data_IF_088353963422
#
_entry.id   IF_088353963422
#
_cell.length_a   1.000
_cell.length_b   1.000
_cell.length_c   1.000
_cell.angle_alpha   90.00
_cell.angle_beta   90.00
_cell.angle_gamma   90.00
#
_symmetry.space_group_name_H-M   'P 1'
#
loop_
_entity.id
_entity.type
_entity.pdbx_description
1 polymer ?
#
# COMPACT_ATOMS: atom_id res chain seq x y z
N UNK A 1 44.35 74.75 -1.72
CA UNK A 1 43.53 73.89 -3.08
C UNK A 1 43.63 71.91 -2.43
N UNK A 2 42.25 72.48 -2.25
CA UNK A 2 41.82 71.14 -1.44
C UNK A 2 41.09 70.22 -2.67
N UNK A 3 40.97 69.00 -3.40
CA UNK A 3 39.70 68.63 -3.74
C UNK A 3 39.01 67.83 -3.21
N UNK A 4 37.92 68.12 -3.03
CA UNK A 4 37.14 66.60 -1.90
C UNK A 4 36.36 66.13 -3.18
N UNK A 5 36.92 65.41 -3.55
CA UNK A 5 36.18 63.88 -3.85
C UNK A 5 34.76 63.43 -3.50
N UNK A 6 33.63 63.41 -4.15
CA UNK A 6 32.38 63.32 -3.82
C UNK A 6 32.41 61.72 -4.40
N UNK A 7 32.30 60.54 -3.40
CA UNK A 7 32.40 59.04 -3.95
C UNK A 7 30.64 58.81 -3.67
N UNK A 8 30.15 58.91 -4.79
CA UNK A 8 28.52 58.79 -4.73
C UNK A 8 28.70 57.16 -5.09
N UNK A 9 28.35 56.71 -3.68
CA UNK A 9 27.94 54.96 -3.57
C UNK A 9 26.83 54.65 -4.10
N UNK A 10 26.18 54.53 -4.91
CA UNK A 10 24.96 54.10 -5.95
C UNK A 10 24.48 52.33 -5.29
N UNK A 11 23.98 52.59 -4.04
CA UNK A 11 23.40 51.17 -3.93
C UNK A 11 22.28 50.82 -4.89
N UNK A 12 22.93 49.82 -5.17
CA UNK A 12 21.70 49.03 -6.07
C UNK A 12 21.10 48.10 -5.32
N UNK A 13 19.57 48.75 -5.11
CA UNK A 13 18.82 48.31 -4.71
C UNK A 13 18.42 46.75 -5.79
N UNK A 14 18.77 45.85 -5.01
CA UNK A 14 18.47 44.71 -5.82
C UNK A 14 17.04 44.07 -5.69
N UNK A 15 16.12 43.79 -6.53
CA UNK A 15 14.76 43.84 -6.63
C UNK A 15 14.34 42.80 -5.24
N UNK A 16 14.17 42.69 -4.40
CA UNK A 16 13.91 41.59 -3.27
C UNK A 16 12.97 40.64 -4.23
N UNK A 17 13.55 39.75 -4.36
CA UNK A 17 12.88 38.28 -5.24
C UNK A 17 11.47 38.51 -3.92
N UNK A 18 10.53 38.46 -4.42
CA UNK A 18 9.44 38.45 -3.23
C UNK A 18 9.32 37.15 -3.37
N UNK A 19 9.72 36.09 -2.03
CA UNK A 19 9.71 34.90 -1.96
C UNK A 19 8.40 34.34 -1.87
N UNK A 20 8.60 33.38 -3.12
CA UNK A 20 7.52 32.61 -3.54
C UNK A 20 6.67 32.19 -2.67
N UNK A 21 5.49 32.65 -2.59
CA UNK A 21 4.80 32.31 -1.78
C UNK A 21 4.39 30.63 -1.13
N UNK A 22 4.28 30.67 -0.03
CA UNK A 22 4.61 28.68 -0.07
C UNK A 22 3.41 28.18 0.21
N UNK A 23 3.23 27.33 -1.11
CA UNK A 23 1.68 26.88 -1.57
C UNK A 23 1.29 25.50 -0.62
N UNK A 24 2.12 25.52 1.04
CA UNK A 24 1.95 24.47 2.11
C UNK A 24 0.98 25.66 3.28
N UNK A 25 1.14 26.69 2.92
CA UNK A 25 0.26 27.80 4.03
C UNK A 25 -1.16 27.70 4.07
N UNK A 26 -1.78 27.48 3.08
CA UNK A 26 -3.27 26.93 2.55
C UNK A 26 -3.57 25.81 2.42
N UNK A 27 -4.93 25.23 3.04
CA UNK A 27 -5.51 23.84 2.38
C UNK A 27 -5.01 22.57 2.53
N UNK A 28 -3.76 22.70 4.11
CA UNK A 28 -3.30 21.52 4.43
C UNK A 28 -4.41 21.53 5.91
N UNK A 29 -4.80 20.90 6.49
CA UNK A 29 -5.62 20.52 7.90
C UNK A 29 -4.53 21.05 8.87
N UNK A 30 -5.55 22.05 9.93
CA UNK A 30 -5.02 22.52 10.78
C UNK A 30 -3.78 22.02 11.75
N UNK A 31 -4.33 20.68 12.35
CA UNK A 31 -2.43 20.04 13.11
C UNK A 31 -1.81 19.50 11.66
N UNK A 32 -1.15 19.79 10.76
CA UNK A 32 -0.38 19.56 9.88
C UNK A 32 0.40 20.83 10.32
N UNK A 33 1.79 20.60 10.72
CA UNK A 33 3.16 20.96 11.15
C UNK A 33 4.14 21.17 10.33
N UNK A 34 4.87 19.72 9.94
CA UNK A 34 5.63 19.35 9.12
C UNK A 34 5.18 18.31 7.83
N UNK A 35 5.62 19.20 6.79
CA UNK A 35 4.96 18.41 5.37
C UNK A 35 6.87 17.19 4.73
N UNK A 36 6.39 16.58 4.39
CA UNK A 36 7.69 15.55 3.44
C UNK A 36 7.58 16.00 2.09
N UNK A 37 8.53 16.43 1.31
CA UNK A 37 8.48 17.03 0.45
C UNK A 37 9.96 16.30 -0.64
N UNK A 38 9.97 16.64 -1.64
CA UNK A 38 10.67 15.86 -2.69
C UNK A 38 11.17 17.07 -3.50
N UNK A 39 11.30 18.39 -3.55
CA UNK A 39 11.06 19.72 -4.54
C UNK A 39 12.50 20.34 -4.20
N UNK A 40 13.53 19.97 -5.73
CA UNK A 40 14.77 20.84 -5.51
C UNK A 40 14.74 22.25 -4.67
N UNK A 41 13.80 23.05 -5.07
CA UNK A 41 13.38 24.52 -4.79
C UNK A 41 13.69 24.69 -3.20
N UNK A 42 12.80 23.74 -2.21
CA UNK A 42 12.83 23.80 -0.98
C UNK A 42 14.19 22.85 -0.10
N UNK A 43 14.61 21.75 -0.98
CA UNK A 43 15.64 20.67 -0.52
C UNK A 43 16.56 21.02 -0.32
N UNK A 44 16.89 21.71 -2.22
CA UNK A 44 18.25 21.78 -2.81
C UNK A 44 18.78 20.51 -3.06
N UNK A 45 20.05 19.75 -2.58
CA UNK A 45 20.40 18.90 -3.40
C UNK A 45 20.37 17.43 -2.82
N UNK A 46 19.45 17.64 -1.36
CA UNK A 46 19.91 16.45 -0.46
C UNK A 46 18.37 15.55 -0.63
N UNK A 47 17.53 15.24 -1.64
CA UNK A 47 16.46 14.54 -2.13
C UNK A 47 15.24 15.05 -1.33
N UNK A 48 15.10 14.22 -0.70
CA UNK A 48 13.43 14.18 0.10
C UNK A 48 14.02 15.27 1.38
N UNK A 49 12.88 16.22 1.74
CA UNK A 49 13.21 16.64 2.99
C UNK A 49 12.09 17.43 4.08
N UNK A 50 11.94 17.33 4.79
CA UNK A 50 10.81 18.06 5.74
C UNK A 50 10.62 19.70 6.33
N UNK A 51 9.92 20.36 5.35
CA UNK A 51 9.21 21.58 5.78
C UNK A 51 8.07 21.77 6.60
N UNK A 52 8.13 23.12 7.30
CA UNK A 52 6.85 23.28 7.44
C UNK A 52 6.13 24.59 6.84
N UNK A 53 4.97 24.83 7.06
CA UNK A 53 3.96 25.72 6.43
C UNK A 53 3.87 27.00 5.37
N UNK A 54 5.45 27.40 5.88
CA UNK A 54 6.00 28.44 5.71
C UNK A 54 7.37 28.09 4.98
N UNK A 55 7.25 26.36 4.62
CA UNK A 55 8.56 26.30 3.53
C UNK A 55 9.63 26.29 3.76
N UNK A 56 10.29 26.34 5.44
CA UNK A 56 11.05 26.40 6.36
C UNK A 56 11.50 25.17 6.10
N UNK A 57 13.25 24.87 6.05
CA UNK A 57 13.40 23.34 6.31
C UNK A 57 13.74 23.25 7.59
N UNK A 58 13.40 22.16 8.13
CA UNK A 58 13.04 21.77 9.40
C UNK A 58 14.73 20.26 9.65
N UNK A 59 15.00 20.18 10.79
CA UNK A 59 15.73 19.23 11.10
C UNK A 59 15.55 17.68 10.23
N UNK A 60 17.02 16.98 9.66
CA UNK A 60 16.44 16.16 9.15
C UNK A 60 15.72 15.14 9.52
N UNK A 61 15.61 14.47 10.75
CA UNK A 61 14.82 13.61 11.66
C UNK A 61 13.43 14.34 12.04
N UNK A 62 12.97 14.91 12.03
CA UNK A 62 11.51 16.20 12.09
C UNK A 62 10.86 14.89 11.41
N UNK A 63 9.44 14.56 12.42
CA UNK A 63 8.13 13.81 11.91
C UNK A 63 7.63 14.56 10.67
N UNK A 64 6.92 13.82 10.15
CA UNK A 64 5.51 14.65 9.20
C UNK A 64 4.47 13.97 9.18
N UNK A 65 3.77 15.14 9.13
CA UNK A 65 2.19 14.98 8.93
C UNK A 65 1.70 14.70 7.55
N UNK A 66 2.19 15.52 6.59
CA UNK A 66 1.33 15.90 5.58
C UNK A 66 2.10 15.57 4.46
N UNK A 67 2.28 15.27 3.38
CA UNK A 67 3.18 14.75 1.86
C UNK A 67 2.86 15.94 0.76
N UNK A 68 3.84 16.51 0.76
CA UNK A 68 3.93 17.73 -0.18
C UNK A 68 4.28 16.99 -1.69
N UNK A 69 5.03 18.63 -2.52
CA UNK A 69 5.51 17.98 -3.49
C UNK A 69 6.43 16.87 -3.71
N UNK A 70 6.45 16.09 -4.95
CA UNK A 70 7.31 14.91 -4.88
C UNK A 70 7.77 15.21 -6.59
N UNK A 71 7.78 15.89 -6.89
CA UNK A 71 7.52 16.65 -8.49
C UNK A 71 9.57 16.67 -9.08
N UNK A 72 10.09 16.56 -8.13
CA UNK A 72 11.63 16.52 -8.58
C UNK A 72 12.59 15.22 -8.00
N UNK A 73 11.85 14.08 -7.19
CA UNK A 73 12.21 12.94 -7.33
C UNK A 73 11.91 12.08 -8.32
N UNK A 74 12.64 12.09 -9.52
CA UNK A 74 12.23 11.37 -10.70
C UNK A 74 12.75 10.01 -10.44
N UNK A 75 12.14 9.30 -9.35
CA UNK A 75 12.38 7.77 -8.95
C UNK A 75 10.75 7.08 -9.94
N UNK A 76 11.39 5.76 -10.26
CA UNK A 76 10.31 5.33 -10.35
C UNK A 76 9.60 4.46 -9.56
N UNK A 77 9.73 4.68 -8.16
CA UNK A 77 9.62 4.30 -6.87
C UNK A 77 9.66 5.27 -5.96
N UNK A 78 8.42 5.79 -5.25
CA UNK A 78 8.38 6.44 -3.81
C UNK A 78 7.74 5.61 -3.30
N UNK A 79 8.70 5.63 -1.66
CA UNK A 79 8.35 4.80 -0.38
C UNK A 79 8.26 6.07 0.50
N UNK A 80 6.67 6.22 1.40
CA UNK A 80 6.64 6.77 2.09
C UNK A 80 6.32 5.83 3.18
N UNK A 81 6.96 6.20 4.49
CA UNK A 81 6.31 5.72 5.66
C UNK A 81 6.84 6.71 7.14
N UNK A 82 6.05 7.25 7.71
CA UNK A 82 6.19 8.37 8.82
C UNK A 82 6.29 7.48 9.98
N UNK A 83 5.93 6.49 10.13
CA UNK A 83 6.27 5.70 11.31
C UNK A 83 4.40 5.13 12.23
N UNK A 84 4.07 4.33 12.71
CA UNK A 84 3.41 3.47 12.58
C UNK A 84 1.77 4.37 13.53
N UNK A 85 0.90 4.47 13.08
CA UNK A 85 -0.47 5.44 13.77
C UNK A 85 -0.39 6.69 13.22
N UNK A 86 0.76 7.23 12.65
CA UNK A 86 0.52 8.45 12.15
C UNK A 86 -0.56 8.85 11.05
N UNK A 87 -1.72 9.94 11.19
CA UNK A 87 -2.16 11.01 10.38
C UNK A 87 -1.48 11.45 9.31
N UNK A 88 -1.56 11.14 8.24
CA UNK A 88 -1.36 11.82 6.82
C UNK A 88 -2.28 12.30 6.45
N UNK A 89 -1.78 13.34 5.81
CA UNK A 89 -2.57 14.58 5.19
C UNK A 89 -1.69 14.37 3.56
N UNK A 90 -2.63 14.20 2.51
CA UNK A 90 -2.12 14.03 1.16
C UNK A 90 -3.23 14.67 0.28
N UNK A 91 -3.88 15.82 0.67
CA UNK A 91 -4.60 16.36 0.07
C UNK A 91 -3.39 17.71 -0.98
N UNK A 92 -2.26 18.01 -0.64
CA UNK A 92 -0.98 18.19 -1.26
C UNK A 92 -0.32 17.64 -2.11
N UNK A 93 -0.24 15.84 -2.01
CA UNK A 93 0.53 15.74 -2.28
C UNK A 93 0.39 15.59 -3.94
N UNK A 94 1.46 15.53 -4.71
CA UNK A 94 1.92 15.92 -6.27
C UNK A 94 2.75 15.16 -6.06
N UNK A 95 3.30 13.54 -7.52
CA UNK A 95 4.13 12.96 -7.76
C UNK A 95 4.59 14.07 -9.06
N UNK A 96 5.74 13.03 -9.48
CA UNK A 96 6.22 12.97 -11.03
C UNK A 96 5.70 12.66 -11.95
N UNK A 97 4.82 12.93 -13.00
CA UNK A 97 4.67 12.18 -13.94
C UNK A 97 4.81 10.57 -14.98
N UNK A 98 6.25 10.31 -14.05
CA UNK A 98 7.55 9.50 -14.52
C UNK A 98 7.14 8.15 -13.19
N UNK A 99 6.57 8.52 -12.22
CA UNK A 99 6.82 7.99 -11.11
C UNK A 99 5.50 6.49 -11.38
N UNK A 100 5.87 5.16 -11.61
CA UNK A 100 5.25 4.10 -11.69
C UNK A 100 4.61 3.28 -10.68
N UNK A 101 5.51 3.68 -9.27
CA UNK A 101 5.08 2.39 -8.58
C UNK A 101 5.68 3.58 -6.82
N UNK A 102 4.60 3.64 -6.26
CA UNK A 102 3.70 3.91 -4.89
C UNK A 102 3.74 2.95 -3.77
N UNK A 103 4.75 3.07 -2.40
CA UNK A 103 4.48 2.44 -1.54
C UNK A 103 4.01 3.46 -0.70
N UNK A 104 2.75 2.89 0.23
CA UNK A 104 2.54 4.01 1.59
C UNK A 104 2.64 2.82 3.13
N UNK A 105 3.11 3.17 3.43
CA UNK A 105 3.69 2.24 4.69
C UNK A 105 3.61 2.88 6.05
N UNK A 106 2.79 1.85 7.10
CA UNK A 106 2.63 2.21 8.17
C UNK A 106 2.00 3.61 8.77
N UNK A 107 0.27 3.59 8.11
CA UNK A 107 0.42 5.24 8.13
C UNK A 107 -1.20 4.82 7.89
N UNK A 108 -2.19 6.08 8.98
CA UNK A 108 -3.32 6.42 8.80
C UNK A 108 -3.63 7.46 7.50
N UNK A 109 -4.06 7.41 6.25
CA UNK A 109 -4.26 8.06 5.34
C UNK A 109 -5.81 9.16 5.15
N UNK A 110 -5.57 10.00 5.07
CA UNK A 110 -6.18 11.37 4.93
C UNK A 110 -6.05 11.94 4.11
N UNK A 111 -7.40 12.70 3.61
CA UNK A 111 -7.30 13.73 2.35
C UNK A 111 -8.40 14.65 2.65
N UNK A 112 -9.11 15.90 2.38
CA UNK A 112 -9.58 16.56 2.10
C UNK A 112 -9.72 16.93 0.52
N UNK A 113 -8.88 17.03 0.19
CA UNK A 113 -9.13 16.43 -1.79
C UNK A 113 -8.07 15.56 -2.26
N UNK A 114 -8.60 15.03 -3.24
CA UNK A 114 -8.03 13.82 -3.48
C UNK A 114 -6.66 14.11 -4.21
N UNK A 115 -5.56 13.05 -3.61
CA UNK A 115 -4.12 13.27 -4.29
C UNK A 115 -3.96 13.44 -5.70
N UNK A 116 -3.04 13.90 -6.35
CA UNK A 116 -2.94 13.61 -7.78
C UNK A 116 -1.79 13.07 -8.47
N UNK A 117 -2.61 11.32 -8.39
CA UNK A 117 -1.91 9.92 -8.57
C UNK A 117 -0.87 10.71 -10.61
N UNK A 118 0.45 10.17 -10.31
CA UNK A 118 0.94 10.27 -11.84
C UNK A 118 0.20 9.14 -12.76
N UNK A 119 -0.12 9.52 -13.84
CA UNK A 119 -0.51 9.18 -15.02
C UNK A 119 0.04 8.03 -15.79
N UNK A 120 1.31 7.73 -15.17
CA UNK A 120 2.54 6.29 -15.49
C UNK A 120 2.20 5.29 -14.30
N UNK A 121 1.41 5.73 -13.05
CA UNK A 121 1.44 4.85 -11.56
C UNK A 121 0.99 3.57 -12.25
N UNK A 122 1.56 2.39 -12.23
CA UNK A 122 1.01 1.04 -12.56
C UNK A 122 1.14 0.04 -11.31
N UNK A 123 1.60 0.69 -10.10
CA UNK A 123 1.61 -0.20 -9.39
C UNK A 123 1.47 0.29 -7.66
N UNK A 124 0.76 0.67 -6.82
CA UNK A 124 0.44 0.91 -5.73
C UNK A 124 0.13 -0.14 -4.22
N UNK A 125 1.25 -0.08 -3.24
CA UNK A 125 0.87 -0.65 -2.42
C UNK A 125 0.82 -0.12 -0.93
N UNK A 126 0.49 -0.38 -0.42
CA UNK A 126 -0.79 0.01 0.96
C UNK A 126 -0.45 -1.21 1.62
N UNK A 127 0.93 -0.88 2.85
CA UNK A 127 1.60 -1.91 3.87
C UNK A 127 1.11 -0.99 5.20
N UNK A 128 0.36 -1.67 6.18
CA UNK A 128 -0.12 -0.86 7.56
C UNK A 128 -0.31 0.04 7.54
N UNK A 129 -1.47 0.02 6.33
CA UNK A 129 -2.05 1.47 6.24
C UNK A 129 -3.83 1.55 7.34
N UNK A 130 -4.08 2.76 7.38
CA UNK A 130 -5.22 2.70 7.60
C UNK A 130 -5.68 3.38 6.25
N UNK A 131 -6.85 2.91 4.93
CA UNK A 131 -7.63 3.66 4.59
C UNK A 131 -8.51 4.49 5.06
N UNK A 132 -8.82 5.11 4.31
CA UNK A 132 -9.87 6.44 4.31
C UNK A 132 -11.11 5.74 3.95
N UNK A 133 -12.21 5.24 4.67
CA UNK A 133 -13.52 5.34 4.13
C UNK A 133 -14.09 5.90 2.61
N UNK A 134 -14.10 5.55 1.65
CA UNK A 134 -15.02 6.30 0.72
C UNK A 134 -13.92 5.94 -0.94
N UNK A 135 -14.12 6.73 -1.65
CA UNK A 135 -13.50 6.44 -3.15
C UNK A 135 -12.38 6.66 -3.10
N UNK A 136 -11.57 5.84 -3.64
CA UNK A 136 -9.96 6.47 -4.18
C UNK A 136 -10.13 6.81 -5.72
N UNK A 137 -9.39 7.30 -5.78
CA UNK A 137 -9.46 7.72 -7.33
C UNK A 137 -8.19 7.80 -7.48
N UNK A 138 -7.95 6.43 -8.06
CA UNK A 138 -6.62 5.63 -8.79
C UNK A 138 -6.50 5.80 -10.30
N UNK A 139 -5.40 6.45 -10.95
CA UNK A 139 -5.28 6.76 -12.47
C UNK A 139 -5.77 4.97 -13.51
N UNK A 140 -6.26 5.21 -14.58
CA UNK A 140 -6.58 3.84 -15.25
C UNK A 140 -5.28 3.45 -15.36
N UNK A 141 -4.24 3.54 -15.67
CA UNK A 141 -2.87 3.02 -15.98
C UNK A 141 -2.54 2.08 -15.13
N UNK A 142 -3.09 2.20 -13.68
CA UNK A 142 -2.36 1.07 -12.43
C UNK A 142 -2.88 -0.32 -12.64
N UNK A 143 -2.29 -1.58 -12.66
CA UNK A 143 -2.73 -2.49 -13.15
C UNK A 143 -2.15 -3.43 -11.75
N UNK A 144 -1.47 -3.08 -10.68
CA UNK A 144 -1.18 -3.69 -9.06
C UNK A 144 -0.99 -3.07 -8.43
N UNK A 145 -2.27 -3.67 -7.08
CA UNK A 145 -2.53 -2.89 -6.16
C UNK A 145 -2.56 -4.03 -5.30
N UNK A 146 -1.91 -3.80 -4.15
CA UNK A 146 -1.57 -4.45 -2.94
C UNK A 146 -2.12 -4.10 -1.81
N UNK A 147 -3.00 -4.57 -0.98
CA UNK A 147 -3.20 -3.86 0.55
C UNK A 147 -3.06 -5.14 1.13
N UNK A 148 -1.89 -5.01 2.49
CA UNK A 148 -0.72 -6.10 3.05
C UNK A 148 -1.49 -5.26 4.64
N UNK A 149 -1.74 -5.89 5.65
CA UNK A 149 -1.99 -5.70 6.91
C UNK A 149 -2.38 -4.61 6.82
N UNK A 150 -3.89 -4.09 6.38
CA UNK A 150 -4.45 -2.79 6.59
C UNK A 150 -5.09 -3.16 7.82
N UNK A 151 -5.47 -1.92 8.33
CA UNK A 151 -6.89 -1.42 9.55
C UNK A 151 -7.88 -1.22 8.97
N UNK A 152 -7.97 -1.39 8.03
CA UNK A 152 -9.17 -0.60 6.98
C UNK A 152 -10.24 -1.56 6.99
N UNK A 153 -11.81 -1.19 7.85
CA UNK A 153 -13.35 -2.09 8.26
C UNK A 153 -13.37 -2.52 6.76
N UNK A 154 -13.32 -1.20 5.36
CA UNK A 154 -13.95 -1.67 4.27
C UNK A 154 -12.59 -1.31 3.34
N UNK A 155 -13.08 -2.04 1.77
CA UNK A 155 -12.52 -1.91 0.91
C UNK A 155 -12.71 -0.58 0.38
N UNK A 156 -11.55 0.33 -0.24
CA UNK A 156 -12.24 1.72 -1.05
C UNK A 156 -12.83 1.27 -1.93
N UNK A 157 -13.77 2.30 -2.55
CA UNK A 157 -14.29 2.02 -4.10
C UNK A 157 -13.48 2.18 -4.72
N UNK A 158 -12.96 1.72 -6.02
CA UNK A 158 -11.97 2.07 -7.31
C UNK A 158 -13.44 1.73 -8.71
N UNK A 159 -13.07 2.58 -9.40
CA UNK A 159 -13.29 2.78 -10.63
C UNK A 159 -12.86 2.30 -11.58
N UNK A 160 -11.98 1.59 -11.48
CA UNK A 160 -10.62 0.55 -12.18
C UNK A 160 -10.82 -0.49 -12.46
N UNK A 161 -10.22 -0.97 -13.25
CA UNK A 161 -10.09 -2.67 -13.58
C UNK A 161 -8.53 -2.47 -13.26
N UNK A 162 -8.17 -3.30 -12.21
CA UNK A 162 -6.31 -3.80 -11.99
C UNK A 162 -6.49 -5.42 -13.10
N UNK A 163 -5.41 -5.70 -13.10
CA UNK A 163 -4.69 -7.01 -13.27
C UNK A 163 -4.44 -7.90 -12.36
N UNK A 164 -3.97 -6.97 -11.01
CA UNK A 164 -3.34 -8.08 -9.93
C UNK A 164 -3.72 -7.26 -8.84
N UNK A 165 -4.35 -7.74 -7.61
CA UNK A 165 -5.24 -7.70 -6.33
C UNK A 165 -4.39 -8.54 -5.38
N UNK A 166 -3.83 -7.74 -4.24
CA UNK A 166 -3.61 -8.66 -3.06
C UNK A 166 -4.46 -8.08 -2.13
N UNK A 167 -5.37 -8.70 -1.54
CA UNK A 167 -5.55 -8.50 -0.09
C UNK A 167 -5.53 -9.42 0.98
N UNK A 168 -4.31 -9.11 1.82
CA UNK A 168 -2.99 -10.00 2.46
C UNK A 168 -3.00 -9.91 4.01
N UNK A 169 -3.71 -10.64 4.77
CA UNK A 169 -3.50 -10.31 6.31
C UNK A 169 -4.54 -8.53 6.27
N UNK A 170 -5.60 -8.76 6.20
CA UNK A 170 -6.39 -7.46 6.45
C UNK A 170 -7.39 -8.10 7.36
N UNK A 171 -7.65 -8.31 8.75
CA UNK A 171 -8.46 -8.78 9.48
C UNK A 171 -9.28 -7.99 10.21
N UNK A 172 -9.49 -6.87 9.61
CA UNK A 172 -10.98 -5.65 9.97
C UNK A 172 -11.31 -5.77 8.45
N UNK A 173 -11.01 -5.88 7.54
CA UNK A 173 -11.40 -5.66 6.37
C UNK A 173 -12.98 -6.96 5.90
N UNK A 174 -13.81 -5.94 5.97
CA UNK A 174 -14.93 -7.11 6.17
C UNK A 174 -16.12 -7.26 4.85
N UNK A 175 -15.93 -5.54 4.34
CA UNK A 175 -16.33 -5.38 3.48
C UNK A 175 -15.95 -4.93 1.96
N UNK A 176 -16.17 -5.89 1.17
CA UNK A 176 -15.72 -5.16 -0.47
C UNK A 176 -16.50 -4.83 -1.93
N UNK A 177 -16.45 -3.85 -2.07
CA UNK A 177 -17.51 -3.28 -3.47
C UNK A 177 -17.08 -3.15 -4.68
N UNK A 178 -17.11 -3.08 -5.02
CA UNK A 178 -17.36 -3.24 -7.00
C UNK A 178 -15.42 -2.95 -7.15
N UNK A 179 -15.36 -4.69 -6.71
CA UNK A 179 -13.52 -5.18 -6.91
C UNK A 179 -13.60 -5.68 -8.26
N UNK A 180 -13.08 -4.63 -9.14
CA UNK A 180 -12.78 -5.38 -10.35
C UNK A 180 -11.34 -5.63 -10.77
N UNK A 181 -11.31 -6.98 -11.15
CA UNK A 181 -9.67 -8.20 -11.43
C UNK A 181 -9.90 -8.75 -12.25
N UNK A 182 -9.08 -8.44 -13.24
CA UNK A 182 -9.03 -9.15 -14.93
C UNK A 182 -8.21 -10.36 -14.63
N UNK A 183 -7.44 -10.81 -14.21
CA UNK A 183 -6.03 -11.52 -14.13
C UNK A 183 -5.98 -11.93 -12.66
N UNK A 184 -5.37 -11.56 -11.86
CA UNK A 184 -4.84 -12.75 -10.27
C UNK A 184 -5.39 -11.70 -9.16
N UNK A 185 -6.20 -11.86 -8.07
CA UNK A 185 -6.79 -12.09 -7.06
C UNK A 185 -6.64 -12.74 -5.96
N UNK A 186 -5.58 -12.03 -5.04
CA UNK A 186 -5.44 -12.89 -4.27
C UNK A 186 -6.20 -12.60 -2.47
N UNK A 187 -7.27 -13.26 -1.72
CA UNK A 187 -7.39 -13.16 -0.50
C UNK A 187 -7.13 -13.61 0.45
N UNK A 188 -5.88 -13.75 1.41
CA UNK A 188 -5.30 -14.45 2.14
C UNK A 188 -5.21 -13.92 3.50
N UNK A 189 -5.80 -14.81 4.86
CA UNK A 189 -6.04 -14.94 5.69
C UNK A 189 -7.22 -13.67 6.04
N UNK A 190 -8.17 -13.65 5.89
CA UNK A 190 -8.89 -12.56 5.55
C UNK A 190 -10.65 -12.95 6.23
N UNK A 191 -11.45 -12.46 6.47
CA UNK A 191 -12.92 -12.84 6.89
C UNK A 191 -13.56 -11.55 6.36
N UNK A 192 -14.27 -12.28 5.01
CA UNK A 192 -15.07 -10.88 3.97
C UNK A 192 -16.72 -11.56 4.45
N UNK A 193 -17.03 -10.53 4.83
CA UNK A 193 -18.55 -10.72 5.16
C UNK A 193 -19.89 -10.01 4.58
N UNK A 194 -19.03 -8.94 3.92
CA UNK A 194 -19.89 -8.62 2.91
C UNK A 194 -19.14 -8.26 1.20
N UNK A 195 -19.41 -8.98 0.18
CA UNK A 195 -18.65 -8.68 -0.97
C UNK A 195 -19.82 -8.43 -2.37
N UNK A 196 -20.03 -7.15 -2.45
CA UNK A 196 -20.54 -6.83 -3.49
C UNK A 196 -20.05 -6.53 -5.02
N UNK A 197 -20.57 -6.84 -5.98
CA UNK A 197 -20.34 -6.78 -7.25
C UNK A 197 -21.43 -6.82 -8.43
N UNK A 198 -21.03 -6.02 -9.57
CA UNK A 198 -22.01 -6.15 -10.65
C UNK A 198 -22.22 -7.45 -11.51
N UNK A 199 -23.03 -7.61 -12.45
CA UNK A 199 -22.74 -9.25 -13.15
C UNK A 199 -21.76 -9.34 -13.82
N UNK A 200 -21.38 -8.37 -14.70
CA UNK A 200 -19.75 -8.17 -15.76
C UNK A 200 -18.64 -8.50 -14.59
N UNK A 201 -18.29 -8.11 -13.17
CA UNK A 201 -17.23 -8.47 -12.58
C UNK A 201 -17.53 -9.97 -12.26
N UNK A 202 -18.61 -10.36 -11.74
CA UNK A 202 -18.45 -11.35 -11.27
C UNK A 202 -18.90 -12.44 -12.08
N UNK A 203 -18.85 -12.47 -13.40
CA UNK A 203 -18.69 -13.39 -15.05
C UNK A 203 -16.67 -12.98 -15.12
N UNK A 204 -16.32 -12.29 -15.06
CA UNK A 204 -14.74 -12.22 -15.15
C UNK A 204 -14.32 -13.02 -13.83
N UNK A 205 -14.69 -12.26 -12.12
CA UNK A 205 -13.78 -13.31 -11.25
C UNK A 205 -14.15 -14.54 -11.31
N UNK A 206 -15.45 -15.03 -11.43
CA UNK A 206 -16.00 -16.30 -12.10
C UNK A 206 -15.09 -17.65 -12.58
N UNK A 207 -14.79 -16.47 -13.25
CA UNK A 207 -13.67 -17.56 -14.87
C UNK A 207 -11.98 -17.55 -14.85
N UNK A 208 -11.90 -16.83 -13.68
CA UNK A 208 -10.63 -17.07 -13.00
C UNK A 208 -10.39 -18.72 -12.65
N UNK A 209 -9.45 -19.13 -13.25
CA UNK A 209 -8.60 -20.48 -12.78
C UNK A 209 -8.53 -20.31 -11.31
N UNK A 210 -8.33 -21.19 -10.43
CA UNK A 210 -7.73 -21.62 -9.61
C UNK A 210 -6.09 -21.31 -9.14
N UNK A 211 -5.28 -20.17 -8.91
CA UNK A 211 -4.13 -19.88 -8.95
C UNK A 211 -3.35 -20.27 -7.89
N UNK A 212 -2.29 -20.18 -7.66
CA UNK A 212 -1.16 -21.02 -6.84
C UNK A 212 -0.47 -19.21 -6.30
N UNK A 213 -0.25 -19.21 -4.97
CA UNK A 213 0.60 -18.01 -4.52
C UNK A 213 1.20 -17.92 -4.91
N UNK A 214 2.31 -16.92 -5.25
CA UNK A 214 3.49 -16.64 -5.47
C UNK A 214 3.82 -17.58 -7.11
N UNK A 215 2.70 -17.88 -7.89
CA UNK A 215 2.75 -18.01 -9.31
C UNK A 215 2.57 -16.89 -10.33
N UNK A 216 3.08 -16.76 -10.92
CA UNK A 216 3.07 -15.73 -12.13
C UNK A 216 1.78 -15.80 -13.38
N UNK A 217 0.86 -17.19 -13.05
CA UNK A 217 0.25 -17.26 -14.15
C UNK A 217 -1.22 -16.78 -14.06
N UNK A 218 -1.69 -15.85 -13.12
CA UNK A 218 -2.79 -15.24 -13.11
C UNK A 218 -3.75 -16.28 -11.74
N UNK A 219 -5.17 -15.85 -12.07
CA UNK A 219 -5.74 -16.60 -10.73
C UNK A 219 -6.28 -16.39 -9.55
N UNK A 220 -7.15 -17.03 -9.17
CA UNK A 220 -7.52 -16.34 -7.62
C UNK A 220 -6.89 -17.06 -6.67
N UNK A 221 -6.55 -16.68 -5.47
CA UNK A 221 -6.19 -17.66 -4.23
C UNK A 221 -7.05 -17.14 -3.03
N UNK A 222 -7.38 -17.81 -2.41
CA UNK A 222 -8.51 -17.24 -1.17
C UNK A 222 -7.99 -18.07 0.18
N UNK A 223 -6.72 -18.69 0.32
CA UNK A 223 -6.06 -19.25 0.99
C UNK A 223 -5.93 -18.78 2.83
N UNK A 224 -7.00 -19.59 3.52
CA UNK A 224 -7.35 -19.39 4.92
C UNK A 224 -8.38 -18.05 5.12
N UNK A 225 -8.63 -18.31 3.86
CA UNK A 225 -10.11 -16.72 4.36
C UNK A 225 -11.31 -16.90 4.77
N UNK A 226 -11.89 -16.85 4.75
CA UNK A 226 -13.52 -17.10 4.88
C UNK A 226 -14.50 -15.95 3.78
N UNK A 227 -15.50 -16.29 3.03
CA UNK A 227 -16.08 -14.96 2.12
C UNK A 227 -17.78 -16.15 1.68
N UNK A 228 -18.23 -14.58 2.74
CA UNK A 228 -19.93 -15.23 2.93
C UNK A 228 -20.32 -13.82 2.81
N UNK A 229 -21.39 -13.28 1.94
CA UNK A 229 -22.08 -12.30 2.07
C UNK A 229 -23.28 -12.66 2.52
N UNK A 230 -23.69 -10.88 3.41
CA UNK A 230 -25.10 -11.31 4.29
C UNK A 230 -26.16 -11.02 3.20
N UNK A 231 -27.11 -12.39 3.22
CA UNK A 231 -28.18 -12.30 2.43
C UNK A 231 -29.11 -11.31 2.27
N UNK A 232 -29.14 -10.80 3.15
CA UNK A 232 -30.01 -9.25 3.72
C UNK A 232 -29.81 -8.35 3.71
N UNK A 233 -28.16 -7.94 3.62
CA UNK A 233 -27.71 -6.80 2.89
C UNK A 233 -27.93 -6.95 1.58
N UNK A 234 -27.58 -8.09 0.56
CA UNK A 234 -27.97 -8.19 -0.72
C UNK A 234 -28.91 -7.97 -1.35
N UNK A 235 -30.22 -8.46 -0.64
CA UNK A 235 -31.46 -7.84 -1.06
C UNK A 235 -31.66 -6.77 -0.56
N UNK A 236 -31.22 -6.32 0.39
CA UNK A 236 -31.91 -4.86 0.16
C UNK A 236 -30.91 -4.12 -0.87
N UNK A 237 -29.81 -4.49 -1.64
CA UNK A 237 -29.12 -3.87 -2.88
C UNK A 237 -29.66 -4.38 -4.01
N UNK A 238 -31.09 -5.09 -3.95
CA UNK A 238 -31.38 -5.84 -5.03
C UNK A 238 -30.59 -6.95 -5.67
N UNK A 239 -29.75 -7.21 -5.05
CA UNK A 239 -28.45 -8.45 -5.66
C UNK A 239 -29.28 -9.57 -5.25
N UNK A 240 -27.91 -10.61 -5.25
CA UNK A 240 -28.52 -12.45 -5.03
C UNK A 240 -27.43 -12.74 -4.61
N UNK A 241 -27.34 -13.61 -3.71
CA UNK A 241 -26.13 -14.15 -3.44
C UNK A 241 -25.78 -15.48 -3.84
N UNK A 242 -24.52 -15.44 -4.85
CA UNK A 242 -24.17 -16.60 -5.38
C UNK A 242 -23.12 -17.11 -5.16
N UNK A 243 -22.71 -18.37 -5.47
CA UNK A 243 -21.25 -18.57 -5.28
C UNK A 243 -20.59 -18.64 -6.53
N UNK A 244 -19.29 -18.15 -5.90
CA UNK A 244 -18.01 -17.72 -6.53
C UNK A 244 -16.73 -18.07 -7.04
N UNK A 245 -16.05 -18.30 -7.65
CA UNK A 245 -15.09 -19.48 -7.72
C UNK A 245 -15.38 -20.91 -7.90
N UNK A 246 -16.42 -20.89 -8.87
CA UNK A 246 -17.30 -22.40 -8.62
C UNK A 246 -16.21 -23.20 -9.50
N UNK A 247 -15.42 -23.48 -9.93
CA UNK A 247 -14.58 -24.25 -10.17
C UNK A 247 -13.21 -24.18 -9.60
N UNK A 248 -13.62 -25.07 -8.85
CA UNK A 248 -12.89 -25.78 -7.88
C UNK A 248 -11.72 -26.85 -7.44
N UNK A 249 -12.31 -27.42 -9.29
CA UNK A 249 -11.29 -28.87 -9.57
C UNK A 249 -9.85 -28.71 -9.84
N UNK A 250 -9.21 -27.27 -10.02
CA UNK A 250 -7.97 -26.80 -9.90
C UNK A 250 -7.37 -25.87 -8.24
N UNK A 251 -8.16 -26.10 -7.17
CA UNK A 251 -7.31 -25.60 -6.20
C UNK A 251 -6.40 -26.65 -5.72
N UNK A 252 -4.87 -26.94 -6.45
CA UNK A 252 -4.15 -28.05 -6.82
C UNK A 252 -3.18 -28.21 -5.09
N UNK A 253 -3.37 -27.15 -4.88
CA UNK A 253 -1.66 -27.04 -4.46
C UNK A 253 -1.39 -27.27 -2.55
N UNK A 254 -2.58 -26.67 -2.01
CA UNK A 254 -2.73 -26.42 -0.34
C UNK A 254 -3.12 -27.76 -0.16
N UNK A 255 -2.88 -28.95 -0.26
CA UNK A 255 -3.58 -30.43 0.48
C UNK A 255 -4.51 -29.43 2.17
N UNK A 256 -5.14 -29.02 1.95
CA UNK A 256 -5.77 -28.40 3.21
C UNK A 256 -7.34 -28.37 2.57
N UNK A 257 -8.35 -29.62 3.52
CA UNK A 257 -9.26 -30.17 2.55
C UNK A 257 -10.66 -28.87 2.60
N UNK A 258 -10.08 -27.74 3.97
CA UNK A 258 -11.37 -26.91 4.39
C UNK A 258 -11.07 -25.59 3.14
N UNK A 259 -9.84 -25.44 2.10
CA UNK A 259 -10.06 -24.55 1.05
C UNK A 259 -10.08 -25.27 -0.17
N UNK A 260 -10.16 -26.32 -0.15
CA UNK A 260 -10.73 -27.18 -1.49
C UNK A 260 -12.02 -27.15 -1.51
N UNK A 261 -12.64 -27.25 -0.52
CA UNK A 261 -13.89 -27.86 -0.55
C UNK A 261 -14.86 -26.12 0.22
N UNK A 262 -13.90 -25.24 0.40
CA UNK A 262 -14.70 -24.16 0.67
C UNK A 262 -15.54 -23.60 -0.50
N UNK A 263 -16.61 -23.22 0.03
CA UNK A 263 -17.84 -22.29 -1.14
C UNK A 263 -18.02 -21.23 -0.42
N UNK A 264 -17.62 -20.06 -1.63
CA UNK A 264 -17.39 -18.56 -1.17
C UNK A 264 -18.30 -18.20 -1.64
N UNK A 265 -19.29 -17.33 -1.07
CA UNK A 265 -20.42 -16.29 -1.45
C UNK A 265 -20.21 -14.86 -1.50
N UNK A 266 -20.84 -14.69 -2.61
CA UNK A 266 -20.92 -12.78 -3.05
C UNK A 266 -22.38 -12.51 -3.18
N UNK A 267 -22.93 -11.18 -3.20
CA UNK A 267 -23.79 -10.79 -3.53
C UNK A 267 -23.53 -10.28 -4.86
N UNK A 268 -24.05 -10.43 -5.99
CA UNK A 268 -24.08 -9.84 -7.36
C UNK A 268 -25.56 -9.03 -7.65
N UNK A 269 -25.29 -7.97 -7.86
CA UNK A 269 -26.44 -6.98 -8.21
C UNK A 269 -26.83 -7.05 -9.29
N UNK A 270 -28.04 -7.02 -9.72
CA UNK A 270 -29.37 -7.37 -11.20
C UNK A 270 -28.68 -6.36 -11.74
N UNK A 271 -29.15 -6.16 -13.34
CA UNK A 271 -28.45 -5.39 -14.44
C UNK A 271 -29.37 -3.75 -14.02
N UNK A 272 -30.92 -4.47 -13.52
CA UNK A 272 -32.05 -3.34 -13.10
C UNK A 272 -31.52 -2.88 -12.01
N UNK A 273 -30.81 -2.87 -11.23
CA UNK A 273 -30.41 -2.13 -9.95
C UNK A 273 -29.44 -1.06 -10.12
N UNK A 274 -28.49 -0.97 -11.31
CA UNK A 274 -27.42 0.12 -11.78
C UNK A 274 -28.82 1.28 -11.87
N UNK A 275 -29.66 1.99 -10.56
CA UNK A 275 -30.00 2.87 -10.57
C UNK A 275 -28.58 4.08 -11.17
N UNK A 276 -28.68 4.10 -12.19
CA UNK A 276 -27.45 5.77 -12.81
C UNK A 276 -28.30 6.61 -11.62
N UNK A 277 -27.09 7.30 -11.14
CA UNK A 277 -26.98 8.39 -10.26
C UNK A 277 -28.05 8.97 -10.40
N UNK A 278 -28.93 9.51 -9.42
CA UNK A 278 -30.51 10.13 -10.04
C UNK A 278 -29.84 11.56 -9.86
N UNK A 279 -29.96 12.03 -11.46
CA UNK A 279 -29.84 12.97 -11.86
C UNK A 279 -29.79 14.59 -11.08
N UNK A 280 -29.46 14.95 -9.89
CA UNK A 280 -29.82 16.13 -9.28
C UNK A 280 -30.23 16.82 -10.48
N UNK A 281 -31.54 17.26 -9.94
CA UNK A 281 -32.77 18.22 -10.93
C UNK A 281 -31.74 19.45 -11.12
N UNK A 282 -30.88 19.58 -12.02
CA UNK A 282 -30.57 20.89 -12.54
C UNK A 282 -31.34 21.86 -12.10
N UNK A 283 -30.44 22.73 -11.52
CA UNK A 283 -31.52 24.15 -10.65
C UNK A 283 -32.00 24.92 -11.49
N UNK A 284 -32.85 24.94 -11.43
CA UNK A 284 -34.03 25.80 -12.43
C UNK A 284 -33.11 27.38 -12.14
N UNK A 285 -32.73 28.04 -12.61
CA UNK A 285 -32.26 29.19 -13.52
C UNK A 285 -33.05 30.16 -13.46
N UNK A 286 -34.08 30.75 -13.16
CA UNK A 286 -35.07 31.83 -13.76
C UNK A 286 -33.77 33.08 -14.18
N UNK A 287 -33.76 32.75 -15.32
CA UNK A 287 -33.17 34.21 -15.83
C UNK A 287 -34.38 34.85 -16.40
N UNK A 288 -34.30 36.28 -16.37
CA UNK A 288 -35.36 37.30 -16.62
C UNK A 288 -34.28 38.09 -18.07
N UNK A 289 -34.80 38.08 -19.36
CA UNK A 289 -35.00 39.10 -19.31
C UNK A 289 -33.94 39.93 -20.79
N UNK A 290 -34.58 39.55 -21.95
CA UNK A 290 -33.55 39.87 -23.18
C UNK A 290 -33.02 41.29 -22.89
N UNK A 291 -31.47 41.51 -24.09
CA UNK A 291 -31.50 42.51 -24.78
C UNK A 291 -30.93 42.33 -25.72
N UNK A 292 -30.77 42.37 -27.13
CA UNK A 292 -30.20 41.93 -28.19
C UNK A 292 -29.04 43.01 -28.41
N UNK A 293 -27.81 42.46 -28.62
CA UNK A 293 -26.61 42.91 -28.90
C UNK A 293 -25.79 42.05 -30.30
N UNK A 294 -26.40 42.45 -31.16
CA UNK A 294 -26.02 42.03 -32.68
C UNK A 294 -24.22 42.32 -32.74
N UNK A 295 -23.23 41.42 -32.64
CA UNK A 295 -21.29 41.52 -33.00
C UNK A 295 -21.38 40.89 -34.23
N UNK A 296 -20.73 41.36 -34.76
CA UNK A 296 -19.75 41.25 -35.63
C UNK A 296 -18.66 40.13 -35.46
N UNK A 297 -18.62 39.34 -36.67
CA UNK A 297 -17.17 38.60 -36.44
C UNK A 297 -16.26 39.06 -37.47
N UNK A 298 -14.93 39.41 -37.02
CA UNK A 298 -13.86 39.00 -38.26
C UNK A 298 -12.74 38.28 -37.65
N UNK A 299 -12.44 37.89 -38.27
CA UNK A 299 -10.90 37.50 -38.45
C UNK A 299 -10.31 36.54 -37.82
N UNK A 300 -9.94 35.39 -38.23
CA UNK A 300 -9.24 34.26 -37.72
C UNK A 300 -7.89 34.35 -38.65
N UNK A 301 -6.78 34.57 -37.97
CA UNK A 301 -5.44 34.78 -38.61
C UNK A 301 -4.57 33.12 -38.99
N UNK A 302 -4.65 32.96 -39.95
CA UNK A 302 -3.75 31.96 -40.64
C UNK A 302 -2.30 32.31 -39.83
N UNK A 303 -1.53 30.99 -39.10
CA UNK A 303 -0.25 31.21 -38.93
C UNK A 303 0.30 30.51 -40.05
N UNK A 304 1.71 30.78 -40.24
CA UNK A 304 2.84 30.52 -41.27
C UNK A 304 3.34 28.78 -40.99
N UNK A 305 3.24 28.32 -41.29
CA UNK A 305 4.06 26.66 -41.00
C UNK A 305 5.89 27.33 -41.22
N UNK A 306 6.26 26.96 -40.21
CA UNK A 306 8.02 26.94 -39.67
C UNK A 306 8.31 25.31 -40.16
N UNK A 307 9.11 25.79 -41.35
CA UNK A 307 9.79 24.61 -41.64
C UNK A 307 11.39 24.34 -40.72
N UNK A 308 11.22 23.60 -40.19
CA UNK A 308 12.33 22.75 -39.07
C UNK A 308 13.53 22.24 -40.18
N UNK A 309 14.70 22.71 -39.99
CA UNK A 309 15.70 21.95 -40.56
C UNK A 309 16.05 20.94 -40.00
N UNK A 310 16.88 19.96 -40.76
CA UNK A 310 17.13 18.49 -41.29
C UNK A 310 18.85 18.78 -40.17
N UNK A 311 18.36 17.94 -38.70
CA UNK A 311 20.04 17.50 -38.33
C UNK A 311 20.55 16.94 -39.18
N UNK A 312 21.86 17.81 -39.71
CA UNK A 312 23.18 17.35 -40.13
C UNK A 312 24.12 16.45 -39.10
N UNK A 313 23.63 14.79 -39.69
CA UNK A 313 24.77 13.77 -38.71
C UNK A 313 25.83 14.28 -39.04
N UNK A 314 26.25 14.22 -37.87
CA UNK A 314 27.85 14.38 -37.68
C UNK A 314 28.41 12.55 -37.64
N UNK A 315 28.75 12.74 -38.30
CA UNK A 315 29.64 11.10 -38.86
C UNK A 315 30.14 10.79 -37.64
N UNK A 316 30.49 9.81 -36.95
CA UNK A 316 30.97 9.52 -35.97
C UNK A 316 32.24 8.60 -36.88
N UNK A 317 33.51 9.03 -36.55
CA UNK A 317 34.71 8.50 -37.39
C UNK A 317 34.62 7.08 -37.18
N UNK A 318 35.02 6.37 -38.16
CA UNK A 318 34.66 4.61 -37.92
C UNK A 318 35.98 4.38 -36.81
N UNK A 319 36.93 4.92 -37.01
CA UNK A 319 37.80 4.72 -35.44
C UNK A 319 37.31 4.77 -33.99
N UNK A 320 36.39 5.21 -33.50
CA UNK A 320 35.51 5.33 -32.50
C UNK A 320 34.59 4.04 -32.17
N UNK A 321 33.98 3.96 -33.15
CA UNK A 321 33.19 2.43 -33.19
C UNK A 321 33.58 1.64 -32.47
N UNK A 322 35.06 1.16 -33.83
CA UNK A 322 35.77 0.22 -33.11
C UNK A 322 36.03 0.20 -31.68
N UNK A 323 36.64 0.95 -30.69
CA UNK A 323 36.91 1.40 -29.94
C UNK A 323 35.82 1.12 -28.68
N UNK A 324 34.85 1.47 -28.82
CA UNK A 324 33.63 1.34 -28.09
C UNK A 324 33.04 -0.28 -28.12
N UNK A 325 33.25 -0.80 -29.16
CA UNK A 325 32.91 -2.35 -29.41
C UNK A 325 33.40 -3.35 -28.62
N UNK A 326 35.18 -2.97 -28.99
CA UNK A 326 36.58 -3.78 -27.90
C UNK A 326 36.73 -3.64 -26.34
N UNK A 327 35.66 -2.34 -25.91
CA UNK A 327 35.82 -2.05 -24.14
C UNK A 327 33.66 -2.31 -24.40
N UNK A 328 33.49 -2.79 -24.88
CA UNK A 328 31.92 -3.64 -24.55
C UNK A 328 32.14 -5.10 -23.82
N UNK A 329 32.95 -5.49 -25.43
CA UNK A 329 33.30 -6.99 -24.90
C UNK A 329 33.75 -7.37 -23.86
N UNK A 330 34.96 -6.61 -23.11
CA UNK A 330 35.99 -6.73 -22.56
C UNK A 330 35.12 -6.62 -21.43
N UNK A 331 34.06 -5.58 -20.83
CA UNK A 331 33.66 -5.41 -19.67
C UNK A 331 32.75 -6.41 -19.40
N UNK A 332 32.15 -6.68 -20.94
CA UNK A 332 31.24 -8.31 -21.03
C UNK A 332 31.93 -9.16 -20.20
N UNK A 333 33.37 -9.69 -20.55
CA UNK A 333 33.63 -10.70 -20.45
C UNK A 333 33.87 -10.72 -18.81
N UNK A 334 34.39 -9.46 -18.28
CA UNK A 334 34.81 -9.17 -17.08
C UNK A 334 33.72 -9.48 -15.74
N UNK A 335 32.74 -9.03 -16.38
CA UNK A 335 31.04 -9.34 -16.05
C UNK A 335 30.70 -10.32 -15.67
N UNK A 336 30.82 -11.44 -17.22
CA UNK A 336 30.68 -13.18 -16.87
C UNK A 336 31.34 -13.51 -15.99
N UNK A 337 33.11 -13.16 -16.13
CA UNK A 337 34.40 -14.00 -15.16
C UNK A 337 33.57 -13.94 -13.67
N UNK A 338 33.21 -12.29 -12.91
CA UNK A 338 32.55 -12.38 -11.72
C UNK A 338 31.41 -13.21 -11.35
N UNK A 339 30.73 -13.34 -12.41
CA UNK A 339 29.47 -14.30 -12.00
C UNK A 339 29.76 -15.48 -11.91
N UNK A 340 30.77 -15.77 -12.86
CA UNK A 340 31.08 -17.44 -12.84
C UNK A 340 31.75 -17.82 -11.45
N UNK A 341 33.18 -17.12 -10.80
CA UNK A 341 33.83 -17.03 -9.81
C UNK A 341 32.88 -17.07 -8.42
N UNK A 342 31.66 -16.26 -8.23
CA UNK A 342 31.10 -16.22 -7.31
C UNK A 342 30.29 -17.27 -7.48
N UNK A 343 29.55 -17.41 -8.37
CA UNK A 343 28.68 -18.83 -8.59
C UNK A 343 29.37 -19.91 -7.57
N UNK A 344 31.05 -20.54 -8.24
CA UNK A 344 31.99 -21.40 -7.68
C UNK A 344 31.90 -21.58 -5.98
N UNK A 345 31.68 -20.02 -5.43
CA UNK A 345 32.02 -20.37 -3.90
C UNK A 345 31.12 -20.46 -3.52
N UNK A 346 29.80 -20.21 -3.90
CA UNK A 346 28.31 -20.87 -2.97
C UNK A 346 28.07 -22.04 -3.01
N UNK A 347 28.48 -22.87 -3.98
CA UNK A 347 28.17 -24.42 -3.89
C UNK A 347 29.25 -25.45 -2.84
N UNK A 348 29.66 -24.62 -1.72
CA UNK A 348 30.34 -25.21 -0.63
C UNK A 348 30.05 -24.90 0.59
N UNK A 349 28.60 -24.23 1.06
CA UNK A 349 28.25 -24.18 1.93
C UNK A 349 26.84 -24.71 1.61
N UNK A 350 26.56 -26.00 2.33
CA UNK A 350 25.51 -26.84 1.80
C UNK A 350 25.23 -26.77 3.09
N UNK A 351 23.92 -26.12 3.78
CA UNK A 351 23.14 -25.96 5.03
C UNK A 351 23.00 -27.50 5.66
N UNK A 352 23.58 -27.57 6.45
CA UNK A 352 23.24 -29.05 7.12
C UNK A 352 21.74 -29.18 7.48
N UNK A 353 21.40 -30.45 6.65
CA UNK A 353 20.30 -31.07 7.30
C UNK A 353 20.24 -31.45 9.06
N UNK A 354 19.77 -30.75 9.94
CA UNK A 354 19.45 -31.01 10.59
C UNK A 354 18.94 -32.13 11.33
N UNK A 355 18.98 -33.57 11.88
CA UNK A 355 18.13 -34.62 12.07
C UNK A 355 16.71 -34.00 12.67
N UNK A 356 16.33 -34.51 12.01
CA UNK A 356 14.37 -34.26 13.09
C UNK A 356 14.93 -35.42 13.72
N UNK A 357 14.29 -35.24 15.30
CA UNK A 357 13.96 -35.87 16.33
C UNK A 357 12.38 -36.63 16.02
N UNK A 358 13.14 -38.06 15.74
CA UNK A 358 11.66 -38.97 15.50
C UNK A 358 10.99 -39.35 17.43
N UNK A 359 9.42 -38.95 17.27
CA UNK A 359 9.04 -39.57 18.13
C UNK A 359 9.12 -40.86 18.41
N UNK A 360 9.44 -41.34 19.01
CA UNK A 360 9.65 -42.84 19.61
C UNK A 360 8.55 -43.46 20.01
N UNK A 361 7.52 -43.73 19.61
CA UNK A 361 6.29 -44.77 19.84
C UNK A 361 6.51 -46.03 20.92
N UNK A 362 6.61 -46.48 22.10
CA UNK A 362 6.71 -47.59 22.54
C UNK A 362 5.68 -47.28 23.84
N UNK A 363 4.79 -48.61 23.98
CA UNK A 363 3.77 -48.92 24.32
C UNK A 363 5.20 -49.77 25.44
N UNK A 364 4.15 -49.25 26.73
CA UNK A 364 4.31 -50.51 27.53
C UNK A 364 3.40 -49.97 29.02
N UNK A 365 2.78 -51.23 29.21
CA UNK A 365 1.40 -51.14 30.56
C UNK A 365 2.04 -51.54 31.68
N UNK A 366 2.55 -50.60 33.00
CA UNK A 366 2.87 -51.14 34.09
C UNK A 366 1.99 -50.21 35.22
N UNK A 367 1.06 -51.16 35.60
CA UNK A 367 0.46 -50.71 37.21
C UNK A 367 1.33 -50.59 38.01
N UNK A 368 1.55 -49.57 38.65
CA UNK A 368 1.94 -49.28 40.10
C UNK A 368 1.54 -48.02 40.89
N UNK A 369 0.59 -48.64 41.94
CA UNK A 369 0.41 -47.47 42.95
C UNK A 369 1.50 -47.02 43.94
N UNK A 370 1.17 -45.71 44.35
CA UNK A 370 1.92 -45.50 45.84
C UNK A 370 2.34 -44.05 45.96
N UNK A 371 1.46 -42.61 46.77
CA UNK A 371 1.94 -42.31 47.79
C UNK A 371 3.07 -41.56 48.33
N UNK A 372 2.97 -40.17 48.51
CA UNK A 372 3.31 -39.56 49.52
C UNK A 372 3.49 -38.18 49.00
N UNK A 373 3.09 -36.94 49.47
CA UNK A 373 3.55 -35.66 49.88
C UNK A 373 5.41 -35.08 49.87
N UNK A 374 5.43 -33.70 49.10
CA UNK A 374 5.95 -32.62 50.56
C UNK A 374 5.62 -31.12 49.38
N UNK A 375 5.55 -30.34 50.30
CA UNK A 375 5.86 -28.68 49.87
C UNK A 375 6.94 -28.70 50.06
N UNK A 376 7.79 -27.88 49.02
CA UNK A 376 8.97 -26.57 49.51
C UNK A 376 8.31 -25.06 48.86
N UNK A 377 8.22 -24.47 50.64
CA UNK A 377 8.32 -23.16 50.77
C UNK A 377 9.91 -22.41 50.12
N UNK A 378 9.77 -21.41 49.35
CA UNK A 378 10.56 -20.30 49.93
C UNK A 378 12.07 -20.11 49.41
N UNK A 379 12.49 -18.69 48.54
CA UNK A 379 13.54 -18.55 48.63
C UNK A 379 13.43 -17.53 48.47
N UNK A 380 13.59 -16.10 49.05
CA UNK A 380 14.17 -14.62 48.30
C UNK A 380 15.29 -15.02 48.21
N UNK A 381 16.36 -14.67 47.36
CA UNK A 381 17.36 -13.79 47.07
C UNK A 381 17.65 -12.51 46.56
N UNK A 382 17.85 -11.35 47.26
CA UNK A 382 18.12 -10.08 46.67
C UNK A 382 19.77 -10.05 46.41
N UNK A 383 19.97 -10.33 44.61
CA UNK A 383 20.95 -10.09 44.19
C UNK A 383 20.39 -8.69 43.04
N UNK A 384 21.34 -7.93 42.93
CA UNK A 384 21.16 -6.58 42.32
C UNK A 384 21.90 -6.71 41.04
N UNK A 385 20.91 -6.82 40.17
CA UNK A 385 21.77 -6.89 38.65
C UNK A 385 22.40 -5.80 38.04
N UNK A 386 23.70 -6.19 37.22
CA UNK A 386 24.77 -6.22 36.49
C UNK A 386 24.12 -5.21 35.17
N UNK A 387 24.39 -4.09 34.73
CA UNK A 387 24.12 -3.71 33.12
C UNK A 387 23.98 -4.63 31.82
N UNK A 388 23.14 -5.35 31.71
CA UNK A 388 23.75 -5.58 29.94
C UNK A 388 22.85 -7.01 30.14
N UNK A 389 21.65 -8.10 31.15
CA UNK A 389 20.98 -8.76 31.26
C UNK A 389 19.62 -8.85 30.94
N UNK A 390 18.96 -9.59 30.09
CA UNK A 390 17.66 -9.02 29.73
C UNK A 390 16.81 -9.87 30.92
N UNK A 391 16.19 -8.60 31.33
CA UNK A 391 15.20 -9.31 32.43
C UNK A 391 14.01 -9.54 31.92
N UNK A 392 14.22 -11.10 31.83
CA UNK A 392 13.01 -11.66 32.15
C UNK A 392 11.91 -12.16 33.09
N UNK A 393 12.21 -11.39 34.46
CA UNK A 393 10.96 -11.31 35.38
C UNK A 393 9.90 -10.74 34.84
N UNK A 394 9.73 -9.91 33.59
CA UNK A 394 8.41 -9.56 33.48
C UNK A 394 7.72 -10.82 32.42
N UNK A 395 8.31 -11.74 32.35
CA UNK A 395 7.83 -13.14 32.01
C UNK A 395 7.33 -14.22 33.07
N UNK A 396 7.70 -13.82 34.26
CA UNK A 396 7.16 -14.29 35.59
C UNK A 396 5.54 -14.74 35.46
N UNK A 397 5.88 -16.56 35.20
CA UNK A 397 4.12 -16.53 35.04
C UNK A 397 3.29 -16.46 36.00
N UNK A 398 2.43 -15.21 36.01
CA UNK A 398 1.53 -14.86 37.39
C UNK A 398 0.22 -15.90 37.21
N UNK A 399 0.56 -17.25 38.56
CA UNK A 399 -0.24 -18.34 38.30
C UNK A 399 -1.51 -17.89 39.13
N UNK A 400 -2.87 -17.28 38.30
CA UNK A 400 -4.13 -17.13 39.24
C UNK A 400 -4.36 -18.00 39.66
N UNK A 401 -4.99 -18.02 41.27
CA UNK A 401 -5.54 -19.09 41.77
C UNK A 401 -6.61 -19.94 41.12
N UNK A 402 -7.16 -20.62 40.74
CA UNK A 402 -8.36 -21.40 40.91
C UNK A 402 -10.10 -20.41 40.96
N UNK A 403 -9.10 -19.74 42.59
CA UNK A 403 -10.37 -19.36 43.21
C UNK A 403 -11.02 -17.85 42.89
N UNK A 404 -9.62 -17.13 42.03
CA UNK A 404 -9.40 -15.89 41.78
C UNK A 404 -10.17 -15.92 40.17
N UNK A 405 -10.45 -17.22 39.65
CA UNK A 405 -11.50 -17.15 38.48
C UNK A 405 -12.76 -17.65 38.64
N UNK A 406 -13.81 -17.10 38.08
CA UNK A 406 -15.19 -16.87 37.60
C UNK A 406 -15.31 -17.72 35.99
N UNK A 407 -15.51 -18.49 35.95
CA UNK A 407 -16.35 -18.78 34.93
C UNK A 407 -17.41 -18.19 34.35
N UNK A 408 -17.55 -17.15 33.14
CA UNK A 408 -18.68 -16.89 32.96
C UNK A 408 -19.11 -17.36 31.95
N UNK A 409 -18.60 -17.84 30.67
CA UNK A 409 -19.21 -18.54 29.32
C UNK A 409 -18.00 -19.48 28.56
N UNK A 410 -18.67 -20.34 28.64
CA UNK A 410 -17.84 -21.37 27.61
C UNK A 410 -17.69 -20.91 25.91
N UNK A 411 -16.45 -20.74 25.58
CA UNK A 411 -16.62 -20.13 24.01
C UNK A 411 -16.58 -20.97 22.86
N UNK A 412 -16.05 -21.85 23.22
CA UNK A 412 -15.85 -23.36 22.55
C UNK A 412 -15.17 -24.38 23.40
N UNK A 413 -15.68 -25.73 22.72
CA UNK A 413 -15.17 -27.31 23.11
C UNK A 413 -14.67 -28.18 22.67
N UNK A 414 -13.43 -28.31 23.23
CA UNK A 414 -12.82 -29.76 21.61
C UNK A 414 -12.14 -30.63 22.52
N UNK A 415 -11.95 -32.08 22.26
CA UNK A 415 -11.34 -32.78 22.54
C UNK A 415 -10.42 -32.74 23.72
N UNK A 416 -9.38 -31.41 23.42
CA UNK A 416 -8.34 -31.27 25.08
C UNK A 416 -8.48 -30.19 25.53
N UNK A 417 -9.62 -29.41 25.24
CA UNK A 417 -9.92 -28.19 26.37
C UNK A 417 -11.13 -27.61 25.90
N UNK A 418 -11.36 -26.74 26.82
CA UNK A 418 -12.84 -25.99 26.72
C UNK A 418 -12.12 -24.60 26.67
N UNK A 419 -12.11 -23.66 26.09
CA UNK A 419 -12.25 -22.30 26.04
C UNK A 419 -13.24 -21.19 26.40
N UNK A 420 -13.48 -21.05 27.54
CA UNK A 420 -14.31 -19.88 28.13
C UNK A 420 -13.63 -18.67 28.31
N UNK A 421 -14.61 -17.59 28.21
CA UNK A 421 -14.69 -16.28 29.34
C UNK A 421 -14.63 -16.49 31.18
N UNK A 422 -14.07 -16.04 31.55
CA UNK A 422 -14.11 -15.42 33.33
C UNK A 422 -13.45 -13.94 33.55
N UNK A 423 -14.06 -13.89 34.91
CA UNK A 423 -13.45 -12.51 35.11
C UNK A 423 -12.86 -12.94 36.59
#
# INVERSE_FOLDING_TARGET
MANLVWLVASVLVLPSVAAAACSYNTGLAKGVINIQVCDKTLCGSTGECVVDKACVLQPANSSWQAVGSYVDCRNKQVTLSPGAGISIDMSKAVFSNDTTYIVLQKMALSFTTPPIWPNALLRMDFIDVELPAGSLNLPSSINDVNVLSSKAAEFPQFNISVMYMDLINNPNMRRIANLRVNNTLRIINMTVTSWVIDTATYKILNGLWGGMYGYSGGGYDCYNSTIESDPTECAAQGGTIKPIFTDNGNRPWYKNATYTNAVFTVCVLSASSSTSPVATPKPVTTQPGASDGKSTNPGQPTSPATSSPEPTGTGISTGAVVGIAAAALAVIGLVLWMCCVRKKKSARYSPGMMPMLQPNETNERVVTNGSTTQPTTQSKQNSQPSSGELDLRGLELYRIQDKDIQLVHVIGSGAFADVWTGT
#
